data_IF_683434603944
#
_entry.id   IF_683434603944
#
_cell.length_a   1.000
_cell.length_b   1.000
_cell.length_c   1.000
_cell.angle_alpha   90.00
_cell.angle_beta   90.00
_cell.angle_gamma   90.00
#
_symmetry.space_group_name_H-M   'P 1'
#
loop_
_entity.id
_entity.type
_entity.pdbx_description
1 polymer ?
#
# COMPACT_ATOMS: atom_id res chain seq x y z
N UNK A 1 1.63 -9.90 0.28
CA UNK A 1 0.88 -9.62 -1.08
C UNK A 1 0.02 -9.24 -0.91
N UNK A 2 -0.31 -8.55 -1.84
CA UNK A 2 -1.79 -7.41 -1.27
C UNK A 2 -2.96 -7.94 -2.51
N UNK A 3 -1.92 -9.15 -3.61
CA UNK A 3 -3.67 -9.48 -4.24
C UNK A 3 -4.67 -9.83 -3.88
N UNK A 4 -4.83 -10.26 -2.70
CA UNK A 4 -6.19 -10.78 -1.84
C UNK A 4 -6.89 -9.28 -1.74
N UNK A 5 -6.36 -8.14 -1.72
CA UNK A 5 -7.19 -7.11 -1.63
C UNK A 5 -7.61 -6.39 -2.94
N UNK A 6 -7.26 -7.25 -3.88
CA UNK A 6 -7.59 -6.49 -5.21
C UNK A 6 -9.25 -6.59 -5.54
N UNK A 7 -9.52 -5.87 -6.46
CA UNK A 7 -10.83 -5.80 -6.61
C UNK A 7 -10.65 -6.47 -8.29
N UNK A 8 -11.42 -7.70 -8.35
CA UNK A 8 -11.83 -8.19 -9.71
C UNK A 8 -11.88 -6.95 -10.98
N UNK A 9 -12.45 -6.40 -10.83
CA UNK A 9 -12.53 -5.33 -11.68
C UNK A 9 -11.98 -3.98 -11.75
N UNK A 10 -10.69 -3.97 -10.65
CA UNK A 10 -10.10 -3.10 -10.48
C UNK A 10 -8.84 -2.69 -11.48
N UNK A 11 -8.87 -2.13 -12.88
CA UNK A 11 -7.50 -1.84 -13.44
C UNK A 11 -6.70 -1.03 -12.83
N UNK A 12 -6.66 0.02 -11.78
CA UNK A 12 -6.04 0.65 -11.24
C UNK A 12 -4.82 0.28 -10.33
N UNK A 13 -5.24 -0.82 -9.49
CA UNK A 13 -4.96 -1.52 -8.24
C UNK A 13 -3.30 -2.21 -8.88
N UNK A 14 -3.12 -2.52 -9.98
CA UNK A 14 -2.13 -3.00 -10.73
C UNK A 14 -0.70 -2.22 -10.51
N UNK A 15 -1.27 -1.03 -11.24
CA UNK A 15 -0.30 0.08 -11.07
C UNK A 15 -0.11 1.03 -9.97
N UNK A 16 -0.73 1.06 -8.70
CA UNK A 16 -0.74 1.40 -7.69
C UNK A 16 0.53 0.60 -6.60
N UNK A 17 0.01 -0.81 -7.34
CA UNK A 17 1.39 -1.71 -6.35
C UNK A 17 2.74 -1.40 -7.02
N UNK A 18 2.51 -1.13 -8.05
CA UNK A 18 3.72 -0.89 -9.10
C UNK A 18 4.46 1.04 -8.95
N UNK A 19 4.00 1.46 -8.26
CA UNK A 19 3.93 2.96 -8.10
C UNK A 19 4.42 3.21 -6.73
N UNK A 20 4.12 2.23 -5.27
CA UNK A 20 4.92 2.67 -4.39
C UNK A 20 6.21 2.36 -4.19
N UNK A 21 6.41 3.54 -3.15
CA UNK A 21 7.64 3.97 -2.94
C UNK A 21 7.89 3.86 -1.22
N UNK A 22 9.08 2.68 -0.61
CA UNK A 22 8.85 2.39 0.75
C UNK A 22 9.10 4.15 1.00
N UNK A 23 8.64 4.72 1.95
CA UNK A 23 8.70 6.06 3.34
C UNK A 23 10.42 5.69 3.76
N UNK A 24 10.38 4.09 4.35
CA UNK A 24 11.43 3.84 4.99
C UNK A 24 11.44 2.19 4.20
N UNK A 25 12.54 1.88 4.43
CA UNK A 25 13.18 1.13 3.52
C UNK A 25 14.15 0.33 4.69
N UNK A 26 14.63 -0.94 5.50
CA UNK A 26 15.50 -1.77 5.74
C UNK A 26 15.76 -3.26 5.31
N UNK A 27 15.43 -3.09 3.58
CA UNK A 27 15.35 -4.68 3.23
C UNK A 27 13.98 -5.19 3.07
N UNK A 28 13.18 -4.83 3.39
CA UNK A 28 11.55 -5.01 3.42
C UNK A 28 11.10 -4.74 2.24
N UNK A 29 11.61 -3.40 1.56
CA UNK A 29 10.93 -3.40 -0.01
C UNK A 29 11.01 -4.45 -0.92
N UNK A 30 12.39 -4.96 -1.17
CA UNK A 30 12.35 -6.13 -2.19
C UNK A 30 11.38 -7.22 -1.81
N UNK A 31 11.54 -7.41 -0.70
CA UNK A 31 10.65 -8.85 0.14
C UNK A 31 9.40 -8.45 -0.78
N UNK A 32 8.68 -6.65 -0.17
CA UNK A 32 7.49 -6.00 -0.86
C UNK A 32 6.94 -6.76 -1.77
N UNK A 33 7.95 -6.19 -2.77
CA UNK A 33 7.95 -6.17 -4.43
C UNK A 33 7.71 -7.93 -5.10
N UNK A 34 8.48 -8.84 -4.33
CA UNK A 34 8.52 -10.05 -4.65
C UNK A 34 7.36 -10.97 -4.48
N UNK A 35 6.72 -10.71 -3.45
CA UNK A 35 5.62 -10.80 -2.62
C UNK A 35 4.61 -10.04 -3.83
N UNK A 36 4.59 -9.34 -4.37
CA UNK A 36 3.70 -8.61 -5.29
C UNK A 36 3.70 -9.03 -6.90
N UNK A 37 5.23 -9.95 -6.94
CA UNK A 37 5.22 -10.35 -8.69
C UNK A 37 4.06 -10.37 -9.52
N UNK A 38 2.59 -10.71 -8.99
CA UNK A 38 1.38 -11.09 -9.57
C UNK A 38 1.21 -9.75 -10.56
N UNK A 39 1.75 -8.54 -10.23
CA UNK A 39 1.24 -7.50 -10.85
C UNK A 39 2.13 -7.52 -12.43
N UNK A 40 2.68 -8.08 -12.70
CA UNK A 40 3.39 -8.03 -14.02
C UNK A 40 2.86 -8.92 -14.65
N UNK A 41 1.41 -9.63 -14.41
CA UNK A 41 0.56 -10.16 -15.41
C UNK A 41 -0.73 -9.30 -15.57
N UNK A 42 0.06 -8.10 -15.40
CA UNK A 42 -1.36 -6.95 -16.03
C UNK A 42 -0.24 -5.80 -16.75
N UNK A 43 1.01 -5.19 -15.98
CA UNK A 43 1.89 -4.69 -16.41
C UNK A 43 3.54 -5.40 -16.65
N UNK A 44 3.40 -6.01 -17.73
CA UNK A 44 4.57 -7.12 -18.62
C UNK A 44 5.71 -5.72 -18.30
N UNK A 45 5.50 -4.76 -18.77
CA UNK A 45 6.89 -4.13 -19.22
C UNK A 45 7.15 -2.73 -17.99
N UNK A 46 6.29 -3.00 -16.84
CA UNK A 46 6.76 -2.31 -15.50
C UNK A 46 8.06 -2.32 -15.43
N UNK A 47 8.86 -1.33 -14.38
CA UNK A 47 10.11 -1.58 -13.60
C UNK A 47 9.68 -1.25 -12.07
N UNK A 48 10.28 -1.67 -11.15
CA UNK A 48 10.51 -1.86 -10.23
C UNK A 48 11.12 -0.23 -9.82
N UNK A 49 10.58 0.45 -8.57
CA UNK A 49 11.06 1.77 -8.11
C UNK A 49 12.45 1.52 -8.00
N UNK A 50 13.69 1.77 -8.37
CA UNK A 50 14.52 2.33 -7.98
C UNK A 50 14.75 3.27 -7.20
N UNK A 51 15.11 3.16 -5.54
CA UNK A 51 15.59 3.82 -4.50
C UNK A 51 16.45 5.12 -5.13
N UNK A 52 16.27 6.54 -5.10
CA UNK A 52 17.42 7.31 -5.35
C UNK A 52 18.31 6.91 -3.88
N UNK A 53 19.44 6.93 -4.17
CA UNK A 53 20.61 7.17 -2.83
C UNK A 53 20.30 8.08 -1.84
N UNK A 54 20.02 9.32 -2.30
CA UNK A 54 19.51 10.26 -1.38
C UNK A 54 18.26 10.53 -0.77
N UNK A 55 17.30 9.32 -0.73
CA UNK A 55 16.48 9.37 0.24
C UNK A 55 16.42 7.88 1.13
N UNK A 56 17.73 7.48 0.97
CA UNK A 56 17.69 6.49 2.15
C UNK A 56 18.20 7.41 3.71
N UNK A 57 17.51 6.79 4.52
CA UNK A 57 17.67 7.21 5.61
C UNK A 57 19.17 6.86 6.32
N UNK A 58 19.92 7.34 6.25
CA UNK A 58 21.63 7.32 7.11
C UNK A 58 20.82 6.24 8.20
N UNK A 59 21.48 4.59 8.08
CA UNK A 59 21.25 3.80 8.89
C UNK A 59 21.62 4.54 10.40
N UNK A 60 21.06 4.89 10.81
CA UNK A 60 21.49 5.11 12.39
C UNK A 60 21.35 3.97 13.43
N UNK A 61 21.73 2.83 12.90
CA UNK A 61 22.36 1.66 13.69
C UNK A 61 22.50 1.76 15.17
N UNK A 62 23.04 2.51 15.63
CA UNK A 62 22.61 2.62 17.27
C UNK A 62 21.81 2.64 17.83
N UNK A 63 20.89 4.02 17.15
CA UNK A 63 19.68 4.65 17.81
C UNK A 63 18.71 3.56 17.45
N UNK A 64 18.20 2.89 16.38
CA UNK A 64 18.08 1.76 16.03
C UNK A 64 18.28 0.49 17.03
N UNK A 65 19.39 -0.21 17.64
CA UNK A 65 19.32 -0.80 18.50
C UNK A 65 18.84 -0.47 19.90
N UNK A 66 19.19 0.70 20.50
CA UNK A 66 18.72 1.28 21.62
C UNK A 66 17.14 0.94 21.58
N UNK A 67 16.58 1.82 20.77
CA UNK A 67 15.24 1.24 20.22
C UNK A 67 14.06 0.27 20.72
N UNK A 68 15.20 -0.47 20.00
CA UNK A 68 15.08 -1.96 19.73
C UNK A 68 14.90 -3.00 20.99
N UNK A 69 16.01 -2.42 21.91
CA UNK A 69 16.24 -3.05 23.65
C UNK A 69 15.18 -2.38 24.55
N UNK A 70 14.54 -1.56 24.02
CA UNK A 70 13.43 -1.00 25.20
C UNK A 70 12.22 -1.17 24.82
N UNK A 71 11.71 -1.19 23.72
CA UNK A 71 10.42 -1.52 22.64
C UNK A 71 9.87 -2.58 22.57
N UNK A 72 8.90 -3.01 23.32
CA UNK A 72 8.23 -4.32 22.87
C UNK A 72 7.55 -3.60 21.38
N UNK A 73 7.75 -4.00 20.30
CA UNK A 73 6.92 -3.60 19.36
C UNK A 73 5.66 -4.26 18.83
N UNK A 74 4.95 -5.22 20.00
CA UNK A 74 3.91 -5.55 19.75
C UNK A 74 2.95 -4.91 20.18
N UNK A 75 3.96 -3.98 21.71
CA UNK A 75 2.46 -3.12 22.40
C UNK A 75 2.76 -1.67 21.85
N UNK A 76 3.83 -1.41 20.79
CA UNK A 76 3.57 -0.28 20.34
C UNK A 76 2.85 -0.72 19.12
N UNK A 77 2.39 -1.89 18.77
CA UNK A 77 1.99 -1.95 17.57
C UNK A 77 0.27 -1.39 18.13
N UNK A 78 0.01 -2.09 19.06
CA UNK A 78 -1.58 -1.96 19.87
C UNK A 78 -1.78 -0.88 20.37
N UNK A 79 -0.80 0.08 20.82
CA UNK A 79 -1.02 1.21 21.29
C UNK A 79 -1.35 2.10 20.34
N UNK A 80 -0.88 2.03 19.00
CA UNK A 80 -0.76 2.57 17.72
C UNK A 80 -2.17 2.35 16.90
N UNK A 81 -2.43 1.20 16.99
CA UNK A 81 -3.50 0.68 16.52
C UNK A 81 -5.11 1.73 17.45
N UNK A 82 -5.07 1.00 18.56
CA UNK A 82 -5.56 2.34 19.83
C UNK A 82 -5.92 3.58 19.24
N UNK A 83 -4.27 4.37 19.43
CA UNK A 83 -4.65 6.11 19.02
C UNK A 83 -5.13 6.20 17.64
N UNK A 84 -4.93 5.35 16.12
CA UNK A 84 -5.63 5.16 15.32
C UNK A 84 -6.99 5.31 15.24
N UNK A 85 -7.38 4.41 15.96
CA UNK A 85 -9.23 4.33 16.23
C UNK A 85 -9.56 5.71 16.65
N UNK A 86 -8.91 5.99 17.60
CA UNK A 86 -9.36 7.35 18.51
C UNK A 86 -9.10 8.67 17.44
N UNK A 87 -8.24 9.03 16.77
CA UNK A 87 -8.20 9.71 15.61
C UNK A 87 -9.24 9.51 14.78
N UNK A 88 -9.56 8.39 13.63
CA UNK A 88 -10.25 8.19 13.03
C UNK A 88 -11.38 8.77 12.58
N UNK A 89 -11.48 9.48 11.75
CA UNK A 89 -13.14 9.94 11.25
C UNK A 89 -14.22 8.72 11.54
N UNK A 90 -15.41 9.31 12.18
CA UNK A 90 -16.72 8.42 12.48
C UNK A 90 -17.35 8.02 10.99
N UNK A 91 -16.69 8.89 10.15
CA UNK A 91 -17.10 7.84 8.50
C UNK A 91 -16.66 6.66 7.91
N UNK A 92 -14.95 6.92 8.37
CA UNK A 92 -14.21 6.03 8.05
C UNK A 92 -14.47 4.57 9.13
N UNK A 93 -14.53 5.05 10.33
CA UNK A 93 -14.60 3.80 11.29
C UNK A 93 -16.33 3.23 10.91
N UNK A 94 -16.83 3.68 10.16
CA UNK A 94 -18.63 3.20 9.35
C UNK A 94 -18.24 2.61 8.63
N UNK A 95 -17.41 3.02 7.43
CA UNK A 95 -16.64 2.21 6.43
C UNK A 95 -15.94 1.18 7.09
N UNK A 96 -15.24 0.88 7.49
CA UNK A 96 -13.83 -0.33 8.06
C UNK A 96 -14.66 -1.25 7.65
N UNK A 97 -13.52 -2.25 7.25
CA UNK A 97 -14.00 -3.71 7.09
C UNK A 97 -14.94 -4.01 6.13
N UNK A 98 -16.10 -3.08 5.69
CA UNK A 98 -16.84 -3.13 5.29
C UNK A 98 -17.42 -3.65 4.00
N UNK A 99 -15.83 -2.49 2.84
CA UNK A 99 -15.71 -3.10 1.64
C UNK A 99 -14.07 -3.35 1.38
N UNK A 100 -14.26 -2.57 -0.31
CA UNK A 100 -12.38 -2.82 -0.56
C UNK A 100 -12.26 -1.12 -0.23
N UNK A 101 -12.37 -0.06 0.06
CA UNK A 101 -12.17 0.96 0.42
C UNK A 101 -11.61 1.71 1.42
N UNK A 102 -12.11 1.13 2.69
CA UNK A 102 -11.33 1.21 3.93
C UNK A 102 -11.15 -0.26 4.35
N UNK A 103 -9.89 -0.35 4.44
CA UNK A 103 -9.26 -1.78 5.18
C UNK A 103 -8.33 -0.80 6.07
N UNK A 104 -8.63 -1.69 7.41
CA UNK A 104 -7.86 -1.93 8.71
C UNK A 104 -8.03 -3.13 9.01
N UNK A 105 -6.56 -3.55 9.31
CA UNK A 105 -6.33 -4.58 10.14
C UNK A 105 -4.53 -3.99 10.45
N UNK A 106 -3.75 -5.20 10.61
CA UNK A 106 -2.65 -5.57 11.60
C UNK A 106 -1.38 -5.35 10.79
N UNK A 107 -1.59 -5.55 9.26
CA UNK A 107 -0.39 -5.42 8.31
C UNK A 107 -1.22 -4.63 7.01
N UNK A 108 -2.27 -3.46 6.53
CA UNK A 108 -2.69 -2.54 6.10
C UNK A 108 -3.46 -1.93 6.66
N UNK A 109 -2.94 -0.49 6.17
CA UNK A 109 -4.10 0.64 6.49
C UNK A 109 -4.31 1.04 4.93
N UNK A 110 -5.27 1.02 4.46
CA UNK A 110 -6.19 1.93 3.25
C UNK A 110 -7.28 2.36 3.29
N UNK A 111 -7.34 3.96 3.09
CA UNK A 111 -8.73 4.99 3.37
C UNK A 111 -9.05 5.52 1.66
N UNK A 112 -9.89 4.72 1.63
CA UNK A 112 -10.41 5.35 0.47
C UNK A 112 -12.20 6.17 0.60
N UNK A 113 -12.19 7.30 1.04
CA UNK A 113 -13.65 7.80 1.01
C UNK A 113 -14.27 7.82 0.11
N UNK A 114 -14.14 8.15 -0.85
CA UNK A 114 -14.53 8.16 -2.47
C UNK A 114 -13.79 7.45 -3.24
N UNK A 115 -14.58 6.19 -3.90
CA UNK A 115 -14.28 5.03 -4.73
C UNK A 115 -14.45 4.91 -6.29
N UNK A 116 -13.29 6.26 -6.73
CA UNK A 116 -13.29 6.72 -8.53
C UNK A 116 -13.51 4.93 -9.06
N UNK A 117 -13.17 3.95 -8.68
CA UNK A 117 -12.41 2.85 -9.69
C UNK A 117 -13.37 2.93 -10.79
N UNK A 118 -14.98 2.48 -10.53
CA UNK A 118 -15.74 3.07 -11.98
C UNK A 118 -15.68 3.71 -12.86
N UNK A 119 -15.64 4.67 -12.73
CA UNK A 119 -15.04 5.96 -13.39
C UNK A 119 -13.84 5.55 -14.23
N UNK A 120 -12.61 5.44 -13.71
CA UNK A 120 -11.62 5.02 -13.88
C UNK A 120 -11.69 4.02 -14.88
N UNK A 121 -12.01 3.02 -14.74
CA UNK A 121 -12.37 1.86 -15.45
C UNK A 121 -12.95 1.89 -16.99
N UNK A 122 -13.97 2.87 -16.32
CA UNK A 122 -14.58 3.48 -18.03
C UNK A 122 -14.14 3.95 -18.89
N UNK A 123 -13.24 4.93 -18.35
CA UNK A 123 -12.09 5.65 -18.91
C UNK A 123 -11.24 4.89 -19.82
N UNK A 124 -10.82 4.39 -19.05
CA UNK A 124 -9.61 3.39 -19.40
C UNK A 124 -10.23 2.20 -20.41
N UNK A 125 -11.36 1.76 -20.43
CA UNK A 125 -11.43 0.99 -21.33
C UNK A 125 -12.14 1.55 -23.04
N UNK A 126 -12.45 2.75 -22.78
CA UNK A 126 -12.47 3.91 -24.07
C UNK A 126 -11.29 4.18 -24.44
N UNK A 127 -10.02 4.88 -24.03
CA UNK A 127 -9.20 4.63 -24.31
C UNK A 127 -8.09 3.63 -24.72
N UNK A 128 -8.53 2.32 -24.38
CA UNK A 128 -7.92 1.22 -25.07
C UNK A 128 -8.62 1.02 -25.83
N UNK A 129 -9.73 1.10 -26.34
CA UNK A 129 -10.50 1.31 -28.09
C UNK A 129 -10.26 2.05 -28.90
N UNK A 130 -9.74 3.22 -28.47
CA UNK A 130 -9.38 4.43 -29.61
C UNK A 130 -7.43 3.77 -29.76
N UNK A 131 -7.25 2.96 -28.96
CA UNK A 131 -5.63 2.79 -29.15
C UNK A 131 -5.28 1.82 -30.64
N UNK A 132 -6.77 0.39 -30.68
CA UNK A 132 -6.59 -0.36 -31.36
C UNK A 132 -7.44 -0.13 -32.46
N UNK A 133 -8.30 0.72 -32.40
CA UNK A 133 -9.51 0.70 -33.89
C UNK A 133 -8.48 2.06 -34.73
#
# INVERSE_FOLDING_TARGET
NLEPLKNKKDVLFPFWVNQFVPVYDDGVFSQFVGANRWVKNYLPNSFEYQLNDRRQVGQAKYVKRLISLFVDRDFIEKLSMKYQMKIMPSDLKAMMNKDSRVIVNEKVLKFHRHDSRQEVREKFGLFVKQLIS
#
